data_IF_499214396062
#
_entry.id   IF_499214396062
#
_cell.length_a   1.000
_cell.length_b   1.000
_cell.length_c   1.000
_cell.angle_alpha   90.00
_cell.angle_beta   90.00
_cell.angle_gamma   90.00
#
_symmetry.space_group_name_H-M   'P 1'
#
loop_
_entity.id
_entity.type
_entity.pdbx_description
1 polymer ?
#
# COMPACT_ATOMS: atom_id res chain seq x y z
N UNK A 1 -31.82 -8.98 11.04
CA UNK A 1 -31.73 -7.68 11.32
C UNK A 1 -30.45 -7.51 10.90
N UNK A 2 -29.71 -6.62 9.66
CA UNK A 2 -28.26 -6.08 9.18
C UNK A 2 -28.18 -5.05 9.69
N UNK A 3 -26.77 -5.49 10.55
CA UNK A 3 -26.15 -4.39 11.21
C UNK A 3 -25.22 -4.06 10.15
N UNK A 4 -25.40 -2.06 9.97
CA UNK A 4 -24.43 -1.56 9.08
C UNK A 4 -23.33 -0.92 9.86
N UNK A 5 -21.84 -1.23 9.44
CA UNK A 5 -21.33 -0.52 10.43
C UNK A 5 -20.57 0.76 9.42
N UNK A 6 -20.47 1.41 9.75
CA UNK A 6 -20.03 2.70 9.38
C UNK A 6 -18.65 2.56 9.30
N UNK A 7 -17.64 3.25 8.69
CA UNK A 7 -16.37 3.44 8.30
C UNK A 7 -16.00 4.88 9.44
N UNK A 8 -14.81 4.39 10.12
CA UNK A 8 -14.27 5.72 11.01
C UNK A 8 -13.37 6.37 10.11
N UNK A 9 -14.08 8.08 9.46
CA UNK A 9 -13.33 9.25 8.91
C UNK A 9 -13.48 8.82 7.36
N UNK A 10 -12.49 9.57 6.80
CA UNK A 10 -11.99 9.14 5.89
C UNK A 10 -10.30 9.14 5.79
N UNK A 11 -9.57 7.83 5.50
CA UNK A 11 -8.55 7.44 5.43
C UNK A 11 -7.94 7.95 4.67
N UNK A 12 -6.60 8.54 4.71
CA UNK A 12 -5.59 9.29 4.10
C UNK A 12 -4.95 8.05 2.88
N UNK A 13 -5.30 7.83 1.51
CA UNK A 13 -4.32 6.98 0.70
C UNK A 13 -5.60 5.72 0.41
N UNK A 14 -6.81 5.99 0.55
CA UNK A 14 -8.17 4.91 1.08
C UNK A 14 -8.61 4.67 -0.51
N UNK A 15 -8.23 5.31 -1.18
CA UNK A 15 -8.92 5.32 -2.98
C UNK A 15 -7.22 4.49 -3.67
N UNK A 16 -6.14 5.15 -3.28
CA UNK A 16 -5.09 4.26 -4.12
C UNK A 16 -4.83 2.98 -3.13
N UNK A 17 -5.21 2.77 -1.62
CA UNK A 17 -4.57 1.22 -1.09
C UNK A 17 -5.78 0.09 -2.24
N UNK A 18 -7.11 0.81 -2.48
CA UNK A 18 -8.10 0.20 -3.30
C UNK A 18 -7.76 -0.52 -4.35
N UNK A 19 -7.13 0.62 -5.19
CA UNK A 19 -6.42 0.19 -6.54
C UNK A 19 -5.08 -0.72 -6.32
N UNK A 20 -4.58 -0.83 -5.77
CA UNK A 20 -3.58 -1.53 -5.33
C UNK A 20 -3.83 -3.04 -5.31
N UNK A 21 -5.20 -3.03 -4.19
CA UNK A 21 -5.46 -4.28 -3.41
C UNK A 21 -6.57 -5.26 -5.04
N UNK A 22 -6.94 -4.31 -5.97
CA UNK A 22 -7.25 -4.85 -7.05
C UNK A 22 -6.24 -5.26 -7.78
N UNK A 23 -5.39 -4.62 -7.97
CA UNK A 23 -4.03 -5.38 -9.05
C UNK A 23 -3.61 -6.03 -8.04
N UNK A 24 -3.17 -6.37 -6.66
CA UNK A 24 -2.72 -7.54 -6.48
C UNK A 24 -3.95 -9.07 -6.14
N UNK A 25 -4.87 -8.69 -6.56
CA UNK A 25 -5.84 -9.53 -6.70
C UNK A 25 -5.67 -10.09 -8.00
N UNK A 26 -5.65 -9.30 -9.13
CA UNK A 26 -5.41 -9.74 -10.56
C UNK A 26 -4.46 -10.51 -11.00
N UNK A 27 -3.53 -9.91 -10.12
CA UNK A 27 -2.35 -10.83 -10.54
C UNK A 27 -1.83 -12.27 -9.96
N UNK A 28 -2.56 -12.47 -8.55
CA UNK A 28 -2.47 -14.11 -7.99
C UNK A 28 -3.46 -14.85 -9.46
N UNK A 29 -3.75 -14.45 -10.09
CA UNK A 29 -4.97 -15.55 -10.63
C UNK A 29 -4.06 -15.50 -12.21
N UNK A 30 -3.29 -14.75 -12.32
CA UNK A 30 -2.24 -15.33 -13.83
C UNK A 30 -0.88 -15.15 -13.70
N UNK A 31 -0.46 -16.10 -13.95
CA UNK A 31 1.08 -17.18 -13.38
C UNK A 31 1.89 -16.00 -14.47
N UNK A 32 3.18 -15.97 -13.14
CA UNK A 32 4.65 -15.13 -13.74
C UNK A 32 4.94 -15.35 -15.26
N UNK A 33 4.62 -15.74 -16.11
CA UNK A 33 5.08 -15.85 -17.50
C UNK A 33 5.25 -15.32 -18.36
N UNK A 34 6.16 -13.99 -18.27
CA UNK A 34 6.58 -12.79 -19.42
C UNK A 34 6.52 -11.38 -18.94
N UNK A 35 6.06 -11.77 -17.38
CA UNK A 35 6.00 -10.65 -16.99
C UNK A 35 7.56 -9.30 -16.46
N UNK A 36 7.90 -8.45 -17.18
CA UNK A 36 9.17 -7.74 -16.78
C UNK A 36 9.53 -7.90 -15.62
N UNK A 37 10.82 -7.80 -15.45
CA UNK A 37 11.31 -7.69 -13.65
C UNK A 37 10.79 -7.20 -12.81
N UNK A 38 11.07 -5.63 -13.07
CA UNK A 38 10.27 -4.71 -12.34
C UNK A 38 8.90 -4.32 -11.88
N UNK A 39 7.96 -5.37 -12.33
CA UNK A 39 6.97 -5.47 -12.08
C UNK A 39 7.00 -6.59 -11.43
N UNK A 40 7.75 -7.60 -11.55
CA UNK A 40 8.09 -9.00 -10.16
C UNK A 40 8.33 -8.37 -8.84
N UNK A 41 7.37 -8.59 -7.76
CA UNK A 41 7.60 -8.48 -6.28
C UNK A 41 8.46 -9.44 -5.64
N UNK A 42 9.75 -9.47 -6.26
CA UNK A 42 10.78 -10.97 -5.54
C UNK A 42 11.29 -10.70 -4.09
N UNK A 43 10.96 -9.38 -4.01
CA UNK A 43 11.49 -8.88 -2.34
C UNK A 43 10.59 -9.24 -1.27
N UNK A 44 11.30 -9.67 -0.25
CA UNK A 44 10.49 -10.24 0.78
C UNK A 44 10.76 -9.79 2.46
N UNK A 45 9.68 -8.78 3.11
CA UNK A 45 9.55 -8.38 4.30
C UNK A 45 9.18 -9.95 5.34
N UNK A 46 10.16 -10.27 6.03
CA UNK A 46 9.60 -11.16 7.27
C UNK A 46 9.19 -11.09 8.56
N UNK A 47 8.17 -10.45 8.55
CA UNK A 47 7.64 -10.27 9.97
C UNK A 47 7.26 -11.53 10.98
N UNK A 48 7.31 -11.59 12.15
CA UNK A 48 6.81 -12.27 13.23
C UNK A 48 5.22 -11.69 13.89
N UNK A 49 4.66 -12.73 14.11
CA UNK A 49 3.18 -12.47 14.49
C UNK A 49 3.23 -13.25 15.58
N UNK A 50 2.66 -12.80 16.66
CA UNK A 50 1.25 -13.60 17.99
C UNK A 50 0.81 -14.50 17.44
N UNK A 51 0.02 -15.56 17.85
CA UNK A 51 -0.91 -16.52 17.22
C UNK A 51 -2.21 -15.68 17.23
N UNK A 52 -2.60 -14.54 18.35
CA UNK A 52 -3.83 -13.75 17.86
C UNK A 52 -3.69 -12.76 16.98
N UNK A 53 -3.02 -11.74 16.55
CA UNK A 53 -2.11 -11.20 15.44
C UNK A 53 -2.60 -12.17 14.28
N UNK A 54 -2.05 -13.09 14.13
CA UNK A 54 -2.26 -14.31 12.77
C UNK A 54 -3.39 -14.30 12.62
N UNK A 55 -4.41 -14.71 13.77
CA UNK A 55 -5.77 -15.08 13.69
C UNK A 55 -6.90 -13.79 12.98
N UNK A 56 -5.89 -12.99 13.59
CA UNK A 56 -6.73 -11.36 13.27
C UNK A 56 -6.79 -11.11 11.65
N UNK A 57 -5.31 -11.22 11.24
CA UNK A 57 -4.82 -11.29 9.66
C UNK A 57 -5.81 -12.15 8.74
N UNK A 58 -5.36 -13.66 9.27
CA UNK A 58 -6.12 -14.57 8.63
C UNK A 58 -8.00 -14.94 8.39
N UNK A 59 -8.51 -14.11 9.54
CA UNK A 59 -9.93 -13.81 9.23
C UNK A 59 -10.32 -12.18 8.82
N UNK A 60 -9.36 -11.77 9.06
CA UNK A 60 -9.99 -10.14 7.64
C UNK A 60 -9.85 -10.51 6.52
N UNK A 61 -8.54 -11.02 6.16
CA UNK A 61 -8.32 -11.32 4.89
C UNK A 61 -9.62 -12.39 4.05
N UNK A 62 -9.80 -13.68 4.95
CA UNK A 62 -10.62 -15.00 4.41
C UNK A 62 -12.55 -14.01 4.27
N UNK A 63 -12.47 -12.74 5.06
CA UNK A 63 -13.80 -12.01 5.16
C UNK A 63 -13.87 -11.05 3.80
N UNK A 64 -13.04 -10.83 3.18
CA UNK A 64 -12.05 -9.65 2.18
C UNK A 64 -12.46 -10.72 0.92
N UNK A 65 -12.72 -12.11 1.11
CA UNK A 65 -12.36 -12.77 -0.21
C UNK A 65 -10.37 -12.91 -0.93
N UNK A 66 -9.66 -12.60 0.37
CA UNK A 66 -8.57 -12.73 -0.18
C UNK A 66 -7.59 -13.37 0.64
N UNK A 67 -6.46 -13.20 0.34
CA UNK A 67 -5.53 -13.90 1.12
C UNK A 67 -4.38 -12.66 2.08
N UNK A 68 -3.65 -13.50 3.33
CA UNK A 68 -3.24 -12.73 4.11
C UNK A 68 -1.91 -11.83 3.28
N UNK A 69 -1.29 -12.65 2.45
CA UNK A 69 0.00 -11.36 1.85
C UNK A 69 -0.45 -10.30 1.11
N UNK A 70 -1.97 -10.59 1.15
CA UNK A 70 -2.57 -9.22 -0.10
C UNK A 70 -2.86 -8.26 1.09
N UNK A 71 -3.71 -8.63 2.02
CA UNK A 71 -4.10 -7.95 2.61
C UNK A 71 -2.87 -7.13 3.61
N UNK A 72 -1.87 -7.64 3.97
CA UNK A 72 -0.40 -6.91 4.87
C UNK A 72 0.05 -6.43 3.83
N UNK A 73 -0.23 -6.43 2.37
CA UNK A 73 0.60 -5.38 1.31
C UNK A 73 0.38 -4.51 1.72
N UNK A 74 -1.82 -4.84 1.39
CA UNK A 74 -2.38 -3.48 1.34
C UNK A 74 -2.18 -2.48 2.58
N UNK A 75 -2.30 -3.20 3.75
CA UNK A 75 -2.28 -2.39 5.04
C UNK A 75 -1.13 -1.78 5.18
N UNK A 76 -0.20 -2.18 5.08
CA UNK A 76 1.28 -1.37 4.99
C UNK A 76 1.46 -0.20 3.76
N UNK A 77 1.04 -0.44 2.94
CA UNK A 77 0.88 0.73 2.01
C UNK A 77 -0.06 1.52 2.38
N UNK A 78 -1.38 1.55 3.33
CA UNK A 78 -2.10 2.06 3.62
C UNK A 78 -1.27 3.10 4.83
N UNK A 79 -0.65 2.60 5.57
CA UNK A 79 0.62 2.91 6.60
C UNK A 79 1.40 3.97 6.06
N UNK A 80 2.15 3.33 4.94
CA UNK A 80 3.33 4.60 4.54
C UNK A 80 2.28 5.78 3.61
N UNK A 81 0.97 5.92 3.44
CA UNK A 81 0.13 6.89 2.70
C UNK A 81 -0.43 7.77 3.77
N UNK A 82 -0.45 7.02 4.52
CA UNK A 82 -0.95 7.99 6.32
C UNK A 82 0.77 8.68 6.81
N UNK A 83 1.60 7.86 6.97
CA UNK A 83 2.98 8.57 7.33
C UNK A 83 3.34 9.84 6.79
N UNK A 84 3.11 9.70 5.51
CA UNK A 84 3.73 11.09 4.51
C UNK A 84 2.40 12.12 4.58
N UNK A 85 0.88 11.42 4.73
CA UNK A 85 0.44 12.62 5.26
C UNK A 85 0.39 13.45 6.43
N UNK A 86 0.88 12.76 7.51
CA UNK A 86 1.51 12.99 8.71
C UNK A 86 2.66 13.57 8.55
N UNK A 87 3.89 13.83 8.02
CA UNK A 87 4.98 14.41 7.61
C UNK A 87 5.25 14.28 6.08
N UNK A 88 4.83 15.21 5.25
CA UNK A 88 5.04 15.14 4.25
C UNK A 88 6.53 15.23 3.52
N UNK A 89 7.62 15.88 4.72
CA UNK A 89 9.02 15.95 4.46
C UNK A 89 9.46 14.45 4.46
N UNK A 90 8.54 13.31 4.90
CA UNK A 90 9.50 11.92 4.24
C UNK A 90 8.99 11.64 3.15
N UNK A 91 7.98 12.25 2.64
CA UNK A 91 7.51 11.88 1.26
C UNK A 91 8.35 12.09 0.17
N UNK A 92 8.91 13.65 0.22
CA UNK A 92 10.18 14.14 -0.51
C UNK A 92 11.52 13.83 -0.36
N UNK A 93 11.68 12.78 0.81
CA UNK A 93 12.78 12.23 1.12
C UNK A 93 12.85 10.86 0.46
N UNK A 94 11.97 10.09 0.32
CA UNK A 94 11.55 9.00 -0.38
C UNK A 94 11.77 9.13 -2.10
N UNK A 95 11.32 10.57 -2.54
CA UNK A 95 10.98 10.65 -4.16
C UNK A 95 12.97 10.88 -4.38
N UNK A 96 13.92 11.68 -3.30
CA UNK A 96 14.92 11.60 -3.50
C UNK A 96 15.76 10.33 -3.59
N UNK A 97 15.55 9.35 -2.16
CA UNK A 97 15.95 8.47 -2.73
C UNK A 97 16.30 7.54 -3.80
N UNK A 98 15.00 7.49 -4.13
CA UNK A 98 14.38 6.56 -5.63
C UNK A 98 15.17 7.37 -6.66
N UNK A 99 15.54 8.48 -7.50
CA UNK A 99 15.69 9.37 -7.91
C UNK A 99 17.86 9.21 -7.32
N UNK A 100 18.06 8.98 -6.44
CA UNK A 100 19.29 8.92 -6.26
C UNK A 100 19.17 7.57 -6.73
N UNK A 101 19.05 6.52 -6.36
CA UNK A 101 18.95 5.25 -6.60
C UNK A 101 19.13 5.13 -8.07
N UNK A 102 18.07 5.79 -9.35
CA UNK A 102 17.70 5.73 -11.01
C UNK A 102 16.89 4.69 -10.54
N UNK A 103 15.84 4.45 -9.61
CA UNK A 103 15.00 3.59 -9.61
C UNK A 103 13.18 4.37 -10.00
N UNK A 104 12.47 3.49 -10.14
CA UNK A 104 11.08 4.09 -11.02
C UNK A 104 10.50 4.77 -9.42
N UNK A 105 9.67 5.51 -10.08
CA UNK A 105 8.23 5.86 -8.42
C UNK A 105 7.65 4.60 -8.87
N UNK A 106 7.02 4.08 -7.80
CA UNK A 106 6.16 3.60 -7.93
C UNK A 106 4.41 4.18 -7.83
N UNK A 107 4.13 3.53 -8.86
CA UNK A 107 2.42 4.39 -9.52
C UNK A 107 1.36 4.63 -8.00
N UNK A 108 1.64 3.56 -6.78
CA UNK A 108 0.95 3.89 -5.15
C UNK A 108 1.63 5.07 -5.08
N UNK A 109 2.92 5.70 -5.06
CA UNK A 109 3.21 6.51 -4.35
C UNK A 109 2.90 8.10 -4.48
N UNK A 110 2.24 8.60 -3.56
CA UNK A 110 2.03 10.25 -4.33
C UNK A 110 2.94 10.80 -4.87
N UNK A 111 2.77 12.42 -5.75
CA UNK A 111 3.17 13.10 -6.06
C UNK A 111 4.11 14.26 -5.59
N UNK A 112 4.43 14.80 -5.34
CA UNK A 112 5.56 16.03 -4.60
C UNK A 112 4.45 16.68 -4.49
N UNK A 113 4.20 17.20 -3.69
CA UNK A 113 3.21 19.03 -3.09
C UNK A 113 4.24 19.96 -3.94
N UNK A 114 3.04 20.38 -5.09
CA UNK A 114 3.53 21.57 -5.84
C UNK A 114 4.08 22.36 -5.01
N UNK A 115 5.52 23.15 -4.29
CA UNK A 115 5.67 24.23 -3.74
C UNK A 115 4.95 25.60 -4.27
N UNK A 116 3.16 26.06 -3.56
CA UNK A 116 3.52 27.27 -3.78
C UNK A 116 4.13 27.81 -3.07
N UNK A 117 5.10 28.55 -4.19
CA UNK A 117 5.86 29.95 -3.61
C UNK A 117 4.83 31.10 -3.29
N UNK A 118 4.63 31.18 -2.11
CA UNK A 118 4.14 32.29 -1.67
C UNK A 118 4.63 33.92 -1.89
N UNK A 119 4.58 33.84 -3.43
CA UNK A 119 5.04 35.91 -3.51
C UNK A 119 4.02 36.52 -2.44
N UNK A 120 5.03 37.31 -1.54
CA UNK A 120 5.19 37.89 -0.34
C UNK A 120 4.06 39.12 -0.52
#
# INVERSE_FOLDING_TARGET
>A
MTTIYQPAGITAGAAIASDVRRELLSRKKVGKNGLPFHTVREDQIKTRWTESEAVAIKSTANALESNPAVETNVAAIRGFLAMFAEAPEMLAHVHAELKLAGLPVPEWLPELPIRQEKSQ
#
